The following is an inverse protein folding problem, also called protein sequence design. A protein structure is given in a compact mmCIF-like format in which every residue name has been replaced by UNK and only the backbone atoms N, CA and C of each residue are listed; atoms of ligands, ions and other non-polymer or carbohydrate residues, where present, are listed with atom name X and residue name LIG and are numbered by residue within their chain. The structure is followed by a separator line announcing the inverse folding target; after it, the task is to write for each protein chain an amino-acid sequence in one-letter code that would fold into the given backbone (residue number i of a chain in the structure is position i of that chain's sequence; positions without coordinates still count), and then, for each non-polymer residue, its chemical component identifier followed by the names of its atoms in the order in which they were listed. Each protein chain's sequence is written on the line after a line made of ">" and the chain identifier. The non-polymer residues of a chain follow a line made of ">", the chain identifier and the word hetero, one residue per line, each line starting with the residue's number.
data_IF_477667119327
#
_entry.id   IF_477667119327
#
_cell.length_a   1.000
_cell.length_b   1.000
_cell.length_c   1.000
_cell.angle_alpha   90.00
_cell.angle_beta   90.00
_cell.angle_gamma   90.00
#
_symmetry.space_group_name_H-M   'P 1'
#
loop_
_entity.id
_entity.type
_entity.pdbx_description
1 polymer ?
#
# COMPACT_ATOMS: atom_id res chain seq x y z
N UNK A 1 -30.63 1.58 -2.50
CA UNK A 1 -30.19 1.94 -3.28
C UNK A 1 -28.55 1.92 -2.32
N UNK A 2 -28.47 1.88 -1.01
CA UNK A 2 -26.88 1.98 -0.35
C UNK A 2 -26.44 0.40 -0.63
N UNK A 3 -27.10 -0.61 -0.97
CA UNK A 3 -26.66 -2.07 -1.06
C UNK A 3 -25.42 -2.02 -2.48
N UNK A 4 -26.36 -0.94 -3.83
CA UNK A 4 -25.54 -1.22 -4.61
C UNK A 4 -24.11 -0.15 -4.63
N UNK A 5 -24.29 1.05 -3.68
CA UNK A 5 -23.30 1.67 -3.78
C UNK A 5 -21.72 0.91 -3.00
N UNK A 6 -22.59 0.04 -1.91
CA UNK A 6 -21.48 -0.77 -1.08
C UNK A 6 -20.89 -1.53 -2.14
N UNK A 7 -21.78 -2.25 -3.30
CA UNK A 7 -21.00 -3.17 -3.85
C UNK A 7 -20.16 -2.51 -5.06
N UNK A 8 -20.27 -1.29 -5.13
CA UNK A 8 -19.59 -0.67 -5.99
C UNK A 8 -17.92 -0.33 -5.67
N UNK A 9 -18.50 0.13 -3.90
CA UNK A 9 -17.09 0.12 -2.68
C UNK A 9 -16.08 -1.09 -3.23
N UNK A 10 -16.48 -1.81 -2.77
CA UNK A 10 -16.24 -3.18 -2.73
C UNK A 10 -15.64 -3.52 -4.08
N UNK A 11 -16.03 -3.55 -4.92
CA UNK A 11 -15.68 -3.55 -6.39
C UNK A 11 -14.35 -2.68 -6.62
N UNK A 12 -14.68 -1.32 -6.01
CA UNK A 12 -13.48 -0.39 -6.58
C UNK A 12 -12.04 -0.89 -5.89
N UNK A 13 -12.66 -1.23 -4.53
CA UNK A 13 -11.41 -1.64 -3.27
C UNK A 13 -11.25 -2.75 -3.78
N UNK A 14 -11.32 -3.97 -3.97
CA UNK A 14 -10.80 -5.51 -4.88
C UNK A 14 -10.01 -5.00 -6.51
N UNK A 15 -10.34 -3.90 -6.70
CA UNK A 15 -9.69 -4.11 -8.08
C UNK A 15 -7.95 -3.14 -7.22
N UNK A 16 -8.08 -2.69 -6.52
CA UNK A 16 -7.05 -1.76 -6.19
C UNK A 16 -6.23 -2.83 -5.16
N UNK A 17 -6.62 -3.81 -4.43
CA UNK A 17 -5.93 -4.69 -3.49
C UNK A 17 -5.45 -5.67 -4.42
N UNK A 18 -6.27 -6.26 -5.57
CA UNK A 18 -5.23 -7.05 -6.76
C UNK A 18 -4.26 -6.42 -7.65
N UNK A 19 -4.36 -5.12 -7.64
CA UNK A 19 -3.32 -4.06 -8.51
C UNK A 19 -2.15 -3.89 -7.69
N UNK A 20 -2.35 -3.38 -6.18
CA UNK A 20 -1.26 -3.91 -5.81
C UNK A 20 -0.35 -4.88 -5.31
N UNK A 21 -1.01 -6.27 -5.01
CA UNK A 21 -0.89 -7.89 -4.88
C UNK A 21 0.18 -8.14 -6.33
N UNK A 22 -0.36 -7.53 -7.11
CA UNK A 22 0.55 -7.74 -8.55
C UNK A 22 1.50 -7.44 -8.60
N UNK A 23 1.32 -6.12 -8.62
CA UNK A 23 3.21 -4.93 -8.40
C UNK A 23 4.02 -5.95 -7.39
N UNK A 24 2.94 -5.98 -5.93
CA UNK A 24 3.92 -6.92 -4.89
C UNK A 24 5.26 -7.98 -5.32
N UNK A 25 4.22 -8.95 -6.13
CA UNK A 25 4.56 -9.69 -6.30
C UNK A 25 5.49 -9.55 -7.70
N UNK A 26 5.46 -8.27 -8.81
CA UNK A 26 5.84 -8.90 -9.85
C UNK A 26 6.97 -7.81 -9.98
N UNK A 27 7.25 -6.80 -8.97
CA UNK A 27 8.46 -5.73 -8.67
C UNK A 27 8.67 -5.63 -7.48
N UNK A 28 8.17 -5.75 -6.22
CA UNK A 28 8.86 -5.39 -5.07
C UNK A 28 9.61 -6.43 -4.61
N UNK A 29 9.32 -7.83 -5.27
CA UNK A 29 10.09 -8.96 -4.96
C UNK A 29 10.64 -9.69 -5.98
N UNK A 30 11.22 -8.82 -6.95
CA UNK A 30 12.28 -8.84 -7.72
C UNK A 30 13.67 -8.74 -6.97
N UNK A 31 14.53 -9.81 -7.43
CA UNK A 31 15.74 -9.73 -6.84
C UNK A 31 16.62 -8.13 -6.87
N UNK A 32 16.22 -8.10 -8.34
CA UNK A 32 16.78 -6.51 -9.04
C UNK A 32 16.53 -5.01 -8.81
N UNK A 33 14.98 -5.03 -7.88
CA UNK A 33 14.44 -3.91 -7.71
C UNK A 33 15.18 -2.43 -7.03
N UNK A 34 14.89 -1.62 -8.17
CA UNK A 34 15.54 -0.52 -8.09
C UNK A 34 14.61 0.57 -7.00
N UNK A 35 15.24 1.32 -6.08
CA UNK A 35 14.15 2.17 -4.85
C UNK A 35 13.83 2.91 -5.95
N UNK A 36 13.55 3.17 -6.75
CA UNK A 36 13.14 4.16 -8.53
C UNK A 36 11.94 3.44 -8.85
N UNK A 37 11.56 1.98 -8.19
CA UNK A 37 10.54 1.57 -8.49
C UNK A 37 9.58 1.67 -7.26
N UNK A 38 9.82 1.61 -6.30
CA UNK A 38 9.15 2.43 -4.44
C UNK A 38 8.05 4.00 -5.12
N UNK A 39 8.87 4.46 -6.19
CA UNK A 39 8.31 6.01 -6.05
C UNK A 39 6.95 6.10 -6.85
N UNK A 40 5.97 5.30 -7.13
CA UNK A 40 5.21 5.22 -7.84
C UNK A 40 4.51 3.88 -7.54
N UNK A 41 4.23 3.18 -6.65
CA UNK A 41 3.21 2.06 -6.23
C UNK A 41 2.18 2.19 -6.31
N UNK A 42 1.22 1.41 -6.49
CA UNK A 42 -0.22 1.24 -6.77
C UNK A 42 -0.83 1.94 -5.73
N UNK A 43 -1.93 2.32 -5.33
CA UNK A 43 -2.67 2.81 -3.96
C UNK A 43 -3.18 1.75 -3.21
N UNK A 44 -3.00 1.53 -2.72
CA UNK A 44 -3.44 0.30 -1.75
C UNK A 44 -4.60 1.03 -0.38
N UNK A 45 -5.44 0.35 -0.60
CA UNK A 45 -6.52 0.65 0.64
C UNK A 45 -6.67 -0.96 1.88
N UNK A 46 -6.10 -0.89 2.66
CA UNK A 46 -6.25 -2.27 3.40
C UNK A 46 -7.49 -2.33 3.49
N UNK A 47 -8.32 -2.28 3.86
CA UNK A 47 -9.96 -2.26 3.91
C UNK A 47 -10.93 -1.48 2.71
N UNK A 48 -12.02 -2.53 2.47
CA UNK A 48 -12.70 -1.95 2.14
C UNK A 48 -13.85 -0.64 2.30
N UNK A 49 -13.78 -0.87 3.83
CA UNK A 49 -14.69 0.04 4.39
C UNK A 49 -14.11 1.15 5.20
N UNK A 50 -13.97 2.62 5.36
CA UNK A 50 -13.19 3.60 6.16
C UNK A 50 -12.95 2.79 7.51
N UNK A 51 -11.84 2.83 7.76
CA UNK A 51 -11.53 2.32 9.29
C UNK A 51 -11.87 2.97 10.38
N UNK A 52 -12.74 3.31 11.71
CA UNK A 52 -12.67 4.11 12.60
C UNK A 52 -11.35 5.13 12.63
N UNK A 53 -10.18 4.79 12.58
CA UNK A 53 -9.36 5.08 13.13
C UNK A 53 -8.60 6.09 12.23
N UNK A 54 -8.09 7.40 12.89
CA UNK A 54 -7.40 8.45 11.78
C UNK A 54 -6.00 8.14 11.41
N UNK A 55 -6.27 7.85 10.01
CA UNK A 55 -5.50 7.50 8.87
C UNK A 55 -3.96 8.34 8.87
N UNK A 56 -3.96 9.79 9.13
CA UNK A 56 -2.80 10.74 9.62
C UNK A 56 -1.42 10.22 10.28
N UNK A 57 -2.34 9.35 11.41
CA UNK A 57 -0.68 8.40 12.38
C UNK A 57 -0.19 7.40 11.49
N UNK A 58 -0.78 6.69 10.51
CA UNK A 58 0.23 5.66 10.11
C UNK A 58 0.49 6.07 8.45
N UNK A 59 1.03 7.15 7.71
CA UNK A 59 1.26 6.77 6.40
C UNK A 59 2.98 7.37 6.86
N UNK A 60 3.32 7.43 7.81
CA UNK A 60 5.00 7.74 7.97
C UNK A 60 5.56 6.45 9.08
N UNK A 61 4.97 5.67 9.21
CA UNK A 61 5.58 4.39 9.61
C UNK A 61 6.64 3.39 9.10
N UNK A 62 6.13 2.99 7.66
CA UNK A 62 6.65 2.53 6.76
C UNK A 62 8.53 3.14 6.01
N UNK A 63 7.90 4.74 6.03
CA UNK A 63 9.31 5.05 5.32
C UNK A 63 10.20 5.42 6.79
N UNK A 64 9.77 5.60 7.50
CA UNK A 64 10.89 5.90 9.52
C UNK A 64 11.50 4.67 9.29
N UNK A 65 10.53 3.47 9.10
CA UNK A 65 11.12 1.86 9.48
C UNK A 65 12.12 1.68 8.32
N UNK A 66 12.14 2.19 7.29
CA UNK A 66 13.59 1.75 5.97
C UNK A 66 14.52 2.89 6.41
N UNK A 67 14.15 4.14 6.59
CA UNK A 67 15.20 4.55 6.81
C UNK A 67 15.82 4.88 8.27
N UNK A 68 15.45 4.43 9.36
CA UNK A 68 16.17 3.91 10.64
C UNK A 68 16.79 2.40 10.57
N UNK A 69 16.73 1.68 9.22
CA UNK A 69 17.18 0.59 8.87
C UNK A 69 18.09 0.79 8.15
N UNK A 70 18.33 1.77 7.32
CA UNK A 70 19.36 2.60 6.50
C UNK A 70 20.65 2.53 7.20
N UNK A 71 19.95 3.49 8.38
CA UNK A 71 20.89 4.44 9.64
C UNK A 71 21.72 3.43 10.00
N UNK A 72 20.84 2.43 10.71
CA UNK A 72 21.46 1.34 11.09
C UNK A 72 22.57 0.57 10.45
N UNK A 73 22.42 0.28 9.12
CA UNK A 73 23.37 -0.43 8.40
C UNK A 73 24.42 0.36 7.42
N UNK A 74 24.23 1.81 8.08
CA UNK A 74 25.74 2.66 7.99
C UNK A 74 26.57 3.40 9.19
N UNK A 75 26.22 2.21 10.07
CA UNK A 75 27.31 2.75 11.47
C UNK A 75 27.82 1.25 11.89
#
# INVERSE_FOLDING_TARGET
>A
MRDFLEWSLYQGWLKLHLKYLHWYCAVALAPDVNIDAFIDPPIYIRTWYSPKVDLSTFRFGVMFRVFDWVVELSR
#
